data_IF_031185567284
#
_entry.id   IF_031185567284
#
_cell.length_a   1.000
_cell.length_b   1.000
_cell.length_c   1.000
_cell.angle_alpha   90.00
_cell.angle_beta   90.00
_cell.angle_gamma   90.00
#
_symmetry.space_group_name_H-M   'P 1'
#
loop_
_entity.id
_entity.type
_entity.pdbx_description
1 polymer ?
#
# COMPACT_ATOMS: atom_id res chain seq x y z
N UNK A 1 19.89 -18.02 3.01
CA UNK A 1 18.29 -18.58 2.94
C UNK A 1 17.68 -17.48 3.66
N UNK A 2 18.02 -16.74 4.17
CA UNK A 2 17.59 -15.41 4.66
C UNK A 2 17.52 -14.68 3.87
N UNK A 3 18.32 -14.05 3.05
CA UNK A 3 18.55 -12.95 2.20
C UNK A 3 17.64 -13.20 1.13
N UNK A 4 17.40 -14.29 0.89
CA UNK A 4 16.05 -14.46 -0.20
C UNK A 4 14.69 -13.88 0.06
N UNK A 5 14.34 -14.41 1.32
CA UNK A 5 13.45 -14.02 2.53
C UNK A 5 13.27 -12.42 2.25
N UNK A 6 14.32 -11.51 2.74
CA UNK A 6 14.50 -10.79 2.90
C UNK A 6 14.21 -9.45 1.53
N UNK A 7 15.24 -10.36 0.07
CA UNK A 7 15.36 -9.75 -1.34
C UNK A 7 13.76 -9.87 -1.33
N UNK A 8 13.14 -10.98 -1.30
CA UNK A 8 11.42 -11.09 -1.67
C UNK A 8 10.64 -9.97 -0.95
N UNK A 9 10.69 -9.83 0.61
CA UNK A 9 9.92 -8.79 0.91
C UNK A 9 9.95 -7.80 0.38
N UNK A 10 11.11 -7.40 -0.04
CA UNK A 10 11.76 -5.80 -0.21
C UNK A 10 10.87 -5.76 -1.56
N UNK A 11 11.27 -6.49 -2.38
CA UNK A 11 10.65 -6.42 -3.60
C UNK A 11 9.09 -6.00 -3.60
N UNK A 12 8.18 -6.63 -2.38
CA UNK A 12 6.95 -7.19 -2.46
C UNK A 12 6.46 -5.81 -1.91
N UNK A 13 7.51 -5.13 -0.79
CA UNK A 13 6.86 -3.78 -0.27
C UNK A 13 6.84 -2.76 -1.47
N UNK A 14 8.32 -2.94 -2.21
CA UNK A 14 8.10 -1.73 -3.43
C UNK A 14 6.89 -1.72 -3.89
N UNK A 15 6.79 -3.07 -4.69
CA UNK A 15 5.43 -3.23 -5.21
C UNK A 15 3.91 -2.61 -4.80
N UNK A 16 3.60 -2.61 -3.53
CA UNK A 16 2.94 -2.42 -2.23
C UNK A 16 2.67 -1.11 -2.61
N UNK A 17 4.08 -0.29 -1.86
CA UNK A 17 4.21 1.33 -2.42
C UNK A 17 3.23 2.05 -3.87
N UNK A 18 3.95 1.12 -4.64
CA UNK A 18 3.42 1.40 -6.29
C UNK A 18 1.69 1.61 -6.15
N UNK A 19 1.68 0.12 -5.89
CA UNK A 19 -0.22 -0.01 -5.65
C UNK A 19 -0.61 0.78 -5.44
N UNK A 20 -0.21 1.10 -3.80
CA UNK A 20 -0.79 2.66 -3.39
C UNK A 20 -0.71 4.00 -3.53
N UNK A 21 0.16 3.57 -4.32
CA UNK A 21 0.46 5.22 -4.80
C UNK A 21 -0.66 5.72 -5.97
N UNK A 22 -0.63 4.28 -7.00
CA UNK A 22 -1.69 4.22 -8.10
C UNK A 22 -2.82 4.48 -7.83
N UNK A 23 -3.12 4.06 -6.32
CA UNK A 23 -4.79 4.00 -6.18
C UNK A 23 -5.25 5.45 -5.46
N UNK A 24 -3.73 6.18 -5.32
CA UNK A 24 -4.18 7.84 -4.26
C UNK A 24 -4.13 8.18 -5.80
N UNK A 25 -3.63 8.22 -6.73
CA UNK A 25 -3.84 8.80 -8.10
C UNK A 25 -4.84 8.96 -8.92
N UNK A 26 -5.64 7.63 -8.43
CA UNK A 26 -6.88 7.16 -9.08
C UNK A 26 -7.81 7.83 -8.18
N UNK A 27 -7.82 7.78 -6.86
CA UNK A 27 -9.24 8.18 -6.36
C UNK A 27 -9.34 9.65 -6.23
N UNK A 28 -7.92 10.52 -6.94
CA UNK A 28 -7.68 12.17 -6.63
C UNK A 28 -8.90 12.35 -7.88
N UNK A 29 -8.37 10.98 -9.17
CA UNK A 29 -8.76 11.94 -10.52
C UNK A 29 -10.65 11.69 -10.47
N UNK A 30 -10.56 10.51 -9.78
CA UNK A 30 -12.36 10.29 -9.55
C UNK A 30 -12.89 11.20 -8.72
N UNK A 31 -12.23 12.17 -7.70
CA UNK A 31 -12.78 13.13 -6.98
C UNK A 31 -12.71 14.49 -7.45
N UNK A 32 -12.35 14.74 -8.57
CA UNK A 32 -12.35 15.92 -9.75
C UNK A 32 -13.33 15.67 -10.50
N UNK A 33 -13.34 14.13 -10.97
CA UNK A 33 -14.41 13.85 -11.84
C UNK A 33 -15.93 14.92 -12.22
N UNK A 34 -16.51 15.14 -12.83
CA UNK A 34 -17.89 15.25 -12.81
C UNK A 34 -18.84 14.87 -11.84
N UNK A 35 -18.66 13.67 -11.97
CA UNK A 35 -19.88 12.28 -11.32
C UNK A 35 -18.37 11.87 -10.90
N UNK A 36 -19.05 11.77 -9.44
CA UNK A 36 -18.53 11.28 -8.14
C UNK A 36 -19.22 9.96 -8.07
N UNK A 37 -18.89 8.86 -8.14
CA UNK A 37 -19.28 7.12 -7.59
C UNK A 37 -18.43 7.30 -6.14
N UNK A 38 -19.57 7.31 -5.48
CA UNK A 38 -19.23 7.58 -3.75
C UNK A 38 -18.88 5.93 -3.22
N UNK A 39 -19.63 4.54 -3.99
CA UNK A 39 -18.96 3.31 -3.88
C UNK A 39 -17.93 3.06 -4.20
N UNK A 40 -17.41 3.44 -5.42
CA UNK A 40 -16.49 3.31 -6.12
C UNK A 40 -15.09 3.58 -5.50
N UNK A 41 -15.19 4.88 -4.84
CA UNK A 41 -14.52 5.78 -4.16
C UNK A 41 -14.07 5.10 -2.68
N UNK A 42 -15.33 4.71 -2.38
CA UNK A 42 -15.10 3.94 -1.09
C UNK A 42 -14.53 2.77 -1.26
N UNK A 43 -14.84 1.98 -1.50
CA UNK A 43 -13.73 0.70 -2.17
C UNK A 43 -12.76 1.07 -2.54
N UNK A 44 -12.32 2.25 -3.48
CA UNK A 44 -10.93 2.54 -3.58
C UNK A 44 -10.09 2.43 -2.21
N UNK A 45 -10.80 3.72 -1.44
CA UNK A 45 -10.41 4.18 -0.17
C UNK A 45 -9.92 2.84 0.64
N UNK A 46 -10.69 1.88 0.83
CA UNK A 46 -11.10 0.83 1.90
C UNK A 46 -9.33 0.18 1.65
N UNK A 47 -9.22 -0.46 0.21
CA UNK A 47 -8.29 -1.20 -0.65
C UNK A 47 -6.98 0.07 -0.43
N UNK A 48 -6.77 1.02 -0.52
CA UNK A 48 -5.89 1.85 -0.01
C UNK A 48 -5.04 1.58 1.31
N UNK A 49 -6.20 1.47 2.26
CA UNK A 49 -6.37 1.22 3.92
C UNK A 49 -5.53 -0.05 4.10
N UNK A 50 -6.29 -0.99 3.37
CA UNK A 50 -5.48 -2.56 3.43
C UNK A 50 -3.91 -2.68 2.88
N UNK A 51 -3.66 -1.80 1.65
CA UNK A 51 -2.67 -1.84 1.13
C UNK A 51 -1.49 -1.16 2.28
N UNK A 52 -1.70 0.42 2.92
CA UNK A 52 -1.33 0.76 3.83
C UNK A 52 -0.90 0.09 5.25
N UNK A 53 -2.09 -0.85 5.91
CA UNK A 53 -1.65 -1.96 6.43
C UNK A 53 -0.78 -2.72 6.08
N UNK A 54 -0.58 -3.36 4.99
CA UNK A 54 0.53 -4.49 4.60
C UNK A 54 2.15 -4.01 4.51
N UNK A 55 1.93 -2.49 4.02
CA UNK A 55 2.88 -1.82 3.63
C UNK A 55 3.76 -1.85 5.12
N UNK A 56 3.03 -1.26 6.65
CA UNK A 56 3.40 -1.27 7.64
C UNK A 56 3.71 -2.57 8.25
N UNK A 57 3.34 -3.83 7.94
CA UNK A 57 3.60 -4.96 8.52
C UNK A 57 4.99 -5.20 8.06
N UNK A 58 5.21 -5.02 6.63
CA UNK A 58 6.29 -5.61 5.94
C UNK A 58 7.71 -4.49 6.38
N UNK A 59 7.28 -3.34 6.46
CA UNK A 59 8.17 -2.31 7.24
C UNK A 59 8.43 -3.32 8.65
N UNK A 60 7.62 -3.05 8.92
CA UNK A 60 7.97 -3.93 10.82
C UNK A 60 8.66 -4.88 10.16
N UNK A 61 8.36 -5.58 9.69
CA UNK A 61 9.24 -7.09 9.74
C UNK A 61 10.64 -6.98 8.84
N UNK A 62 11.01 -6.13 8.22
CA UNK A 62 12.40 -5.61 7.51
C UNK A 62 13.22 -5.12 8.58
N UNK A 63 12.70 -3.93 9.64
CA UNK A 63 13.39 -3.03 10.40
C UNK A 63 13.72 -3.95 11.79
N UNK A 64 14.76 -4.01 12.05
CA UNK A 64 15.13 -4.98 13.63
C UNK A 64 14.52 -4.14 14.66
N UNK A 65 14.17 -4.72 15.92
CA UNK A 65 13.54 -4.21 16.71
C UNK A 65 14.77 -3.59 17.49
N UNK A 66 14.38 -2.40 17.37
CA UNK A 66 15.15 -1.35 18.40
C UNK A 66 15.17 -0.86 19.81
N UNK A 67 13.48 -1.62 19.96
CA UNK A 67 13.25 -1.37 21.33
C UNK A 67 13.17 -2.04 22.32
N UNK A 68 13.94 -3.38 21.71
CA UNK A 68 13.93 -4.42 22.90
C UNK A 68 14.69 -4.16 24.17
#
# INVERSE_FOLDING_TARGET
>A
MGEVHQDSRRMRLAELRVEHRDLDDIIGRLLEGPYIDQLQVRRLKKRKLLLKDTIAHLESALIPDLDA
#
